data_IF_417097874891
#
_entry.id   IF_417097874891
#
_cell.length_a   1.000
_cell.length_b   1.000
_cell.length_c   1.000
_cell.angle_alpha   90.00
_cell.angle_beta   90.00
_cell.angle_gamma   90.00
#
_symmetry.space_group_name_H-M   'P 1'
#
loop_
_entity.id
_entity.type
_entity.pdbx_description
1 polymer ?
#
# COMPACT_ATOMS: atom_id res chain seq x y z
N UNK A 1 -14.67 -0.45 42.78
CA UNK A 1 -15.66 0.55 42.46
C UNK A 1 -15.00 1.07 40.88
N UNK A 2 -15.78 1.26 40.04
CA UNK A 2 -14.72 2.18 38.79
C UNK A 2 -15.48 3.68 38.63
N UNK A 3 -14.58 4.30 39.22
CA UNK A 3 -14.94 6.32 39.29
C UNK A 3 -14.05 6.48 37.94
N UNK A 4 -15.01 7.54 37.65
CA UNK A 4 -14.63 8.23 35.73
C UNK A 4 -14.11 9.38 36.26
N UNK A 5 -12.73 9.66 35.72
CA UNK A 5 -12.09 11.25 35.96
C UNK A 5 -11.99 11.34 34.48
N UNK A 6 -12.65 12.42 34.84
CA UNK A 6 -12.52 14.12 33.26
C UNK A 6 -11.40 14.11 33.10
N UNK A 7 -10.61 14.16 32.30
CA UNK A 7 -9.19 14.30 31.98
C UNK A 7 -9.66 14.96 30.95
N UNK A 8 -8.25 16.23 30.49
CA UNK A 8 -7.86 16.83 29.78
C UNK A 8 -6.84 15.59 28.98
N UNK A 9 -6.55 15.71 28.04
CA UNK A 9 -5.39 14.83 26.78
C UNK A 9 -4.88 16.16 26.22
N UNK A 10 -3.44 16.28 27.31
CA UNK A 10 -2.41 17.01 26.88
C UNK A 10 -1.36 16.89 25.94
N UNK A 11 -1.22 15.86 25.39
CA UNK A 11 -0.70 16.15 24.19
C UNK A 11 -1.01 14.21 23.42
N UNK A 12 -1.16 14.42 22.21
CA UNK A 12 -1.02 13.48 21.34
C UNK A 12 0.76 12.90 21.03
N UNK A 13 0.54 11.76 20.72
CA UNK A 13 2.29 11.31 20.51
C UNK A 13 2.45 11.24 19.17
N UNK A 14 3.49 11.97 18.52
CA UNK A 14 3.62 12.26 17.43
C UNK A 14 4.20 11.48 16.42
N UNK A 15 4.85 10.68 17.35
CA UNK A 15 6.07 9.32 17.46
C UNK A 15 4.75 8.37 16.85
N UNK A 16 3.98 7.82 17.64
CA UNK A 16 2.87 6.59 17.89
C UNK A 16 2.28 7.19 16.29
N UNK A 17 1.16 8.12 16.09
CA UNK A 17 0.93 8.61 15.04
C UNK A 17 1.03 8.14 13.85
N UNK A 18 2.70 8.64 13.40
CA UNK A 18 3.33 8.15 12.71
C UNK A 18 3.34 6.51 12.30
N UNK A 19 4.18 5.89 13.20
CA UNK A 19 4.21 4.35 12.97
C UNK A 19 2.80 3.60 12.89
N UNK A 20 1.87 4.40 13.31
CA UNK A 20 0.46 4.00 12.95
C UNK A 20 -0.22 4.00 11.40
N UNK A 21 -0.40 4.96 11.55
CA UNK A 21 -0.44 5.78 9.93
C UNK A 21 0.62 5.07 9.03
N UNK A 22 2.35 4.99 9.48
CA UNK A 22 2.71 3.74 8.34
C UNK A 22 2.43 2.29 8.30
N UNK A 23 1.91 1.99 9.05
CA UNK A 23 1.61 0.50 8.98
C UNK A 23 -0.05 0.45 8.35
N UNK A 24 -0.85 1.11 8.74
CA UNK A 24 -2.08 1.44 7.74
C UNK A 24 -1.28 1.82 6.33
N UNK A 25 -0.44 2.47 6.11
CA UNK A 25 -0.44 2.99 4.89
C UNK A 25 0.52 1.69 3.92
N UNK A 26 1.34 1.60 5.05
CA UNK A 26 1.99 -0.12 4.44
C UNK A 26 1.01 -0.99 3.91
N UNK A 27 0.17 -1.38 4.73
CA UNK A 27 -0.16 -2.68 4.67
C UNK A 27 -1.80 -2.43 3.46
N UNK A 28 -2.26 -1.23 3.53
CA UNK A 28 -3.21 -0.68 2.08
C UNK A 28 -2.35 -0.79 0.62
N UNK A 29 -0.87 -0.43 0.87
CA UNK A 29 -0.02 -0.05 0.12
C UNK A 29 0.67 -1.26 -0.97
N UNK A 30 0.90 -2.18 0.20
CA UNK A 30 0.82 -3.82 -0.23
C UNK A 30 -0.31 -4.32 -1.02
N UNK A 31 -1.15 -4.25 -0.61
CA UNK A 31 -2.28 -4.93 -1.15
C UNK A 31 -2.92 -4.10 -2.59
N UNK A 32 -2.77 -2.87 -2.70
CA UNK A 32 -2.58 -1.96 -4.40
C UNK A 32 -1.40 -2.58 -5.08
N UNK A 33 -0.34 -2.31 -4.22
CA UNK A 33 0.67 -2.94 -5.16
C UNK A 33 0.76 -3.94 -6.00
N UNK A 34 0.46 -5.27 -4.79
CA UNK A 34 0.37 -6.47 -5.27
C UNK A 34 -0.90 -6.87 -6.27
N UNK A 35 -1.98 -5.72 -6.21
CA UNK A 35 -3.25 -5.79 -7.29
C UNK A 35 -2.04 -5.22 -8.74
N UNK A 36 -1.39 -4.30 -8.86
CA UNK A 36 -0.44 -3.62 -9.93
C UNK A 36 0.07 -4.44 -10.39
N UNK A 37 1.11 -5.71 -9.08
CA UNK A 37 2.17 -6.20 -10.13
C UNK A 37 1.32 -7.66 -10.61
N UNK A 38 -0.19 -8.02 -10.40
CA UNK A 38 -0.77 -9.00 -10.67
C UNK A 38 -1.21 -8.28 -12.16
N UNK A 39 -2.00 -7.46 -12.29
CA UNK A 39 -2.31 -6.74 -13.62
C UNK A 39 -1.46 -6.63 -14.50
N UNK A 40 -0.10 -6.06 -14.09
CA UNK A 40 1.03 -6.19 -14.82
C UNK A 40 1.56 -7.65 -15.58
N UNK A 41 1.52 -8.41 -14.58
CA UNK A 41 1.95 -9.84 -15.15
C UNK A 41 0.81 -10.13 -16.57
N UNK A 42 -0.49 -10.28 -15.56
CA UNK A 42 -1.87 -10.75 -16.71
C UNK A 42 -1.87 -9.86 -17.89
N UNK A 43 -1.21 -8.40 -18.23
CA UNK A 43 -1.47 -7.76 -19.31
C UNK A 43 -0.42 -8.66 -19.93
N UNK A 44 0.71 -8.75 -19.87
CA UNK A 44 1.70 -9.24 -20.44
C UNK A 44 1.56 -10.74 -20.96
N UNK A 45 0.62 -11.52 -20.39
CA UNK A 45 0.58 -12.97 -21.01
C UNK A 45 -0.90 -12.54 -21.86
N UNK A 46 -1.26 -11.44 -21.54
CA UNK A 46 -2.50 -11.41 -23.04
C UNK A 46 -2.58 -10.89 -23.68
N UNK A 47 -0.99 -10.06 -23.98
CA UNK A 47 -0.41 -9.54 -25.31
C UNK A 47 0.10 -10.56 -26.16
N UNK A 48 0.62 -11.34 -25.23
CA UNK A 48 1.19 -12.79 -25.79
C UNK A 48 0.92 -13.40 -26.38
N UNK A 49 -0.75 -14.09 -25.97
CA UNK A 49 -1.90 -14.45 -26.64
C UNK A 49 -2.20 -13.83 -27.79
N UNK A 50 -2.42 -12.57 -27.86
CA UNK A 50 -3.16 -12.08 -28.89
C UNK A 50 -1.82 -11.58 -30.17
N UNK A 51 -1.08 -11.83 -29.58
CA UNK A 51 0.38 -11.91 -31.27
C UNK A 51 -0.15 -13.10 -31.75
N UNK A 52 0.55 -14.43 -30.50
CA UNK A 52 -0.24 -15.58 -31.28
C UNK A 52 -1.02 -15.48 -32.06
N UNK A 53 -2.22 -15.17 -31.98
CA UNK A 53 -3.36 -15.34 -32.43
C UNK A 53 -3.54 -14.74 -33.73
N UNK A 54 -2.78 -13.32 -33.82
CA UNK A 54 -2.15 -12.61 -34.65
C UNK A 54 -1.69 -13.08 -35.90
N UNK A 55 -0.42 -13.79 -35.44
CA UNK A 55 0.81 -14.63 -36.33
C UNK A 55 0.12 -15.71 -36.79
N UNK A 56 -1.05 -16.87 -35.96
CA UNK A 56 -1.75 -17.94 -36.67
C UNK A 56 -2.67 -16.99 -38.22
N UNK A 57 -3.53 -16.01 -37.42
CA UNK A 57 -4.25 -15.35 -38.53
C UNK A 57 -3.69 -14.81 -40.31
N UNK A 58 -2.84 -14.23 -39.40
CA UNK A 58 -2.38 -13.73 -40.98
C UNK A 58 -1.21 -14.31 -41.40
N UNK A 59 -0.74 -15.03 -40.84
CA UNK A 59 0.20 -16.20 -41.39
C UNK A 59 1.85 -15.18 -41.49
N UNK A 60 1.70 -14.31 -40.27
CA UNK A 60 3.05 -13.37 -40.18
C UNK A 60 3.42 -13.82 -39.51
N UNK A 61 5.20 -13.79 -39.27
CA UNK A 61 6.00 -14.10 -37.79
C UNK A 61 5.85 -13.00 -36.77
N UNK A 62 5.49 -13.11 -35.34
CA UNK A 62 5.43 -12.30 -34.49
C UNK A 62 6.30 -11.45 -34.20
N UNK A 63 7.10 -11.40 -34.79
CA UNK A 63 8.53 -10.43 -34.69
C UNK A 63 8.19 -9.21 -35.17
N UNK A 64 7.47 -9.42 -36.51
CA UNK A 64 7.15 -8.19 -37.36
C UNK A 64 5.49 -7.39 -36.69
N UNK A 65 5.10 -7.72 -35.93
CA UNK A 65 3.66 -7.74 -35.13
C UNK A 65 4.39 -6.49 -34.23
N UNK A 66 3.40 -5.54 -33.73
CA UNK A 66 3.46 -4.39 -32.82
C UNK A 66 4.14 -5.10 -31.09
N UNK A 67 5.46 -4.49 -30.57
CA UNK A 67 6.12 -5.39 -29.51
C UNK A 67 6.90 -6.75 -30.08
N UNK A 68 6.79 -6.85 -31.00
CA UNK A 68 7.58 -8.23 -31.32
C UNK A 68 9.37 -7.99 -30.73
N UNK A 69 9.98 -7.33 -30.74
CA UNK A 69 10.81 -6.94 -30.43
C UNK A 69 10.79 -6.59 -28.78
N UNK A 70 9.71 -6.62 -28.01
CA UNK A 70 9.54 -6.92 -26.44
C UNK A 70 9.01 -8.28 -26.02
N UNK A 71 8.47 -9.18 -26.96
CA UNK A 71 8.35 -10.25 -26.23
C UNK A 71 9.11 -11.08 -25.24
N UNK A 72 10.55 -11.19 -25.37
CA UNK A 72 11.16 -11.53 -24.33
C UNK A 72 11.03 -11.06 -22.74
N UNK A 73 10.92 -9.96 -22.57
CA UNK A 73 10.46 -8.77 -21.88
C UNK A 73 8.84 -9.09 -21.03
N UNK A 74 7.97 -9.34 -21.90
CA UNK A 74 6.98 -9.98 -21.43
C UNK A 74 6.83 -11.32 -21.08
N UNK A 75 7.58 -12.33 -21.85
CA UNK A 75 7.69 -13.85 -21.02
C UNK A 75 8.17 -13.27 -20.16
N UNK A 76 9.42 -13.26 -19.57
CA UNK A 76 10.22 -12.75 -18.08
C UNK A 76 8.73 -11.99 -16.71
N UNK A 77 7.79 -11.27 -17.93
CA UNK A 77 6.81 -10.22 -16.94
C UNK A 77 6.32 -11.26 -16.67
N UNK A 78 5.82 -12.22 -17.23
CA UNK A 78 4.96 -13.24 -17.03
C UNK A 78 5.26 -14.13 -16.34
N UNK A 79 6.13 -14.53 -16.41
CA UNK A 79 7.59 -16.23 -16.05
C UNK A 79 7.29 -15.78 -15.06
N UNK A 80 8.01 -14.92 -14.33
CA UNK A 80 8.46 -14.21 -13.07
C UNK A 80 7.08 -13.62 -12.30
N UNK A 81 5.98 -13.92 -12.60
CA UNK A 81 5.01 -13.28 -11.73
C UNK A 81 4.68 -13.27 -10.11
N UNK A 82 5.77 -14.71 -9.77
CA UNK A 82 5.47 -14.76 -8.29
C UNK A 82 6.73 -13.93 -7.70
N UNK A 83 7.15 -13.18 -8.47
CA UNK A 83 8.67 -12.10 -7.71
C UNK A 83 8.02 -10.73 -8.37
N UNK A 84 7.57 -10.58 -9.64
CA UNK A 84 7.00 -8.90 -9.91
C UNK A 84 5.78 -9.06 -9.20
N UNK A 85 4.63 -9.59 -8.24
CA UNK A 85 3.93 -9.29 -7.29
C UNK A 85 4.16 -9.15 -6.67
N UNK A 86 4.53 -9.58 -5.83
CA UNK A 86 5.38 -9.17 -4.30
C UNK A 86 6.00 -8.30 -4.23
N UNK A 87 7.25 -8.17 -5.32
CA UNK A 87 7.96 -6.92 -5.40
C UNK A 87 7.50 -5.51 -5.83
N UNK A 88 6.34 -5.28 -6.67
CA UNK A 88 5.35 -4.25 -7.13
C UNK A 88 4.72 -3.89 -5.47
N UNK A 89 4.19 -5.28 -5.11
CA UNK A 89 3.52 -4.57 -3.40
C UNK A 89 4.52 -4.44 -2.43
N UNK A 90 5.56 -4.54 -1.90
CA UNK A 90 6.56 -4.38 -1.13
C UNK A 90 7.41 -2.72 -1.89
N UNK A 91 7.15 -2.32 -2.86
CA UNK A 91 7.70 -1.15 -3.64
C UNK A 91 6.99 -0.19 -3.40
N UNK A 92 5.24 -0.31 -3.66
CA UNK A 92 4.07 0.38 -3.34
C UNK A 92 4.10 0.76 -1.57
N UNK A 93 4.28 -0.21 -1.46
CA UNK A 93 3.75 -0.23 0.56
C UNK A 93 5.11 0.34 0.78
N UNK A 94 6.09 0.25 0.56
CA UNK A 94 7.21 1.22 1.61
C UNK A 94 6.78 2.50 1.47
N UNK A 95 6.67 3.32 -0.33
CA UNK A 95 6.00 4.64 -0.13
C UNK A 95 4.78 4.69 0.63
N UNK A 96 4.00 4.23 0.04
CA UNK A 96 2.33 4.30 1.08
C UNK A 96 2.82 4.53 2.83
N UNK A 97 3.82 3.88 3.15
CA UNK A 97 4.25 3.32 4.88
C UNK A 97 4.78 5.38 5.16
N UNK A 98 5.31 5.34 3.96
CA UNK A 98 6.52 7.03 4.08
C UNK A 98 5.04 7.63 4.28
N UNK A 99 4.38 7.94 3.25
CA UNK A 99 3.00 9.03 3.02
C UNK A 99 2.35 8.72 3.97
N UNK A 100 1.44 7.77 4.84
CA UNK A 100 1.24 7.32 5.54
C UNK A 100 1.53 7.64 6.93
N UNK A 101 2.21 7.24 7.56
CA UNK A 101 3.30 8.15 8.15
C UNK A 101 3.89 9.60 8.23
N UNK A 102 3.64 10.30 7.27
CA UNK A 102 3.72 11.83 7.41
C UNK A 102 2.00 12.06 7.88
N UNK A 103 1.55 11.65 6.77
CA UNK A 103 0.24 12.28 7.16
C UNK A 103 -0.43 11.65 8.58
N UNK A 104 -0.33 10.66 9.38
CA UNK A 104 -0.43 10.49 10.43
C UNK A 104 0.10 11.15 11.40
N UNK A 105 1.74 11.90 11.72
CA UNK A 105 2.22 12.74 11.82
C UNK A 105 1.73 14.26 12.19
N UNK A 106 1.76 14.66 10.82
CA UNK A 106 0.23 15.92 10.26
C UNK A 106 -0.92 15.57 11.20
N UNK A 107 -1.73 14.72 11.31
CA UNK A 107 -2.64 14.62 12.42
C UNK A 107 -2.38 15.04 13.22
N UNK A 108 -1.44 14.45 14.05
CA UNK A 108 -1.06 14.39 15.53
C UNK A 108 -0.51 16.12 16.02
N UNK A 109 0.30 16.80 14.85
CA UNK A 109 1.16 17.74 15.47
C UNK A 109 -0.60 18.69 15.20
N UNK A 110 -1.28 18.36 14.37
CA UNK A 110 -2.30 19.30 14.20
C UNK A 110 -3.23 19.17 15.63
N UNK A 111 -3.26 18.24 16.19
CA UNK A 111 -4.08 18.12 17.86
C UNK A 111 -3.24 18.67 18.26
N UNK A 112 -2.10 18.23 18.59
CA UNK A 112 -1.51 19.38 19.87
C UNK A 112 -1.38 20.73 19.56
N UNK A 113 -1.73 21.08 18.40
CA UNK A 113 -1.49 22.79 18.12
C UNK A 113 -3.03 23.07 18.39
N UNK A 114 -4.03 22.51 18.05
CA UNK A 114 -5.91 22.93 17.92
C UNK A 114 -5.90 23.50 19.48
N UNK A 115 -6.46 24.70 19.54
CA UNK A 115 -6.85 25.46 20.43
C UNK A 115 -8.22 24.86 21.48
N UNK A 116 -8.76 23.50 20.67
CA UNK A 116 -10.01 22.74 21.05
C UNK A 116 -9.03 21.46 21.71
N UNK A 117 -9.01 22.02 22.93
CA UNK A 117 -8.46 20.50 24.11
C UNK A 117 -9.49 18.94 23.49
N UNK A 118 -9.15 18.28 23.37
CA UNK A 118 -9.25 17.20 23.06
C UNK A 118 -10.07 16.79 24.55
N UNK A 119 -10.90 16.25 25.23
CA UNK A 119 -11.53 15.64 26.54
C UNK A 119 -11.50 14.20 26.40
N UNK A 120 -10.77 13.71 27.17
CA UNK A 120 -11.06 12.03 27.34
C UNK A 120 -11.21 11.87 28.78
N UNK A 121 -12.17 11.22 28.46
CA UNK A 121 -13.03 10.05 30.45
C UNK A 121 -12.04 8.71 30.49
N UNK A 122 -10.84 9.38 31.27
CA UNK A 122 -10.24 7.97 31.91
C UNK A 122 -11.05 7.28 32.68
N UNK A 123 -10.89 5.90 32.87
CA UNK A 123 -11.33 5.02 34.05
C UNK A 123 -10.35 4.67 34.79
N UNK A 124 -10.06 5.38 36.22
CA UNK A 124 -9.01 4.42 36.92
C UNK A 124 -9.69 3.63 37.67
N UNK A 125 -8.62 2.69 38.05
CA UNK A 125 -9.48 1.20 38.44
C UNK A 125 -8.57 1.81 39.85
N UNK A 126 -9.42 1.38 41.10
CA UNK A 126 -9.21 1.82 42.29
C UNK A 126 -8.16 1.20 43.15
N UNK A 127 -6.95 1.86 43.66
CA UNK A 127 -6.07 1.19 44.28
C UNK A 127 -6.17 0.10 45.56
N UNK A 128 -6.50 -0.99 45.61
CA UNK A 128 -7.20 -1.84 46.32
C UNK A 128 -5.20 -1.55 47.75
N UNK A 129 -5.70 -1.18 48.77
CA UNK A 129 -4.44 -1.48 49.81
C UNK A 129 -3.71 -2.60 49.85
#
# INVERSE_FOLDING_TARGET
MIHQVSGRVVTVSVRAAMIAGAWIGFGLGVVTGCVLGATLAWFAGAILNWQRDLGLTLGVTEQLLPFGSQIPVLQRLQSDWFIVVPFAGVLVGIFAALVGGLIGGLVAASYNRSPFGVQVVVEVPDQVP
#
